data_IF_978172273352
#
_entry.id   IF_978172273352
#
_cell.length_a   1.000
_cell.length_b   1.000
_cell.length_c   1.000
_cell.angle_alpha   90.00
_cell.angle_beta   90.00
_cell.angle_gamma   90.00
#
_symmetry.space_group_name_H-M   'P 1'
#
loop_
_entity.id
_entity.type
_entity.pdbx_description
1 polymer ?
#
# COMPACT_ATOMS: atom_id res chain seq x y z
N UNK A 1 -42.80 56.86 -24.46
CA UNK A 1 -41.74 56.32 -24.74
C UNK A 1 -41.12 55.81 -23.97
N UNK A 2 -40.73 56.93 -22.94
CA UNK A 2 -40.13 56.73 -21.77
C UNK A 2 -40.14 55.48 -21.22
N UNK A 3 -41.83 55.43 -20.46
CA UNK A 3 -42.06 53.59 -19.52
C UNK A 3 -41.65 52.83 -20.20
N UNK A 4 -41.03 52.10 -21.51
CA UNK A 4 -40.47 51.69 -21.99
C UNK A 4 -39.59 51.25 -21.82
N UNK A 5 -38.23 52.33 -21.47
CA UNK A 5 -37.24 51.88 -21.57
C UNK A 5 -36.75 51.44 -20.07
N UNK A 6 -36.81 51.94 -19.17
CA UNK A 6 -37.26 51.80 -17.85
C UNK A 6 -37.08 50.11 -17.55
N UNK A 7 -37.56 48.99 -18.07
CA UNK A 7 -37.98 47.63 -18.28
C UNK A 7 -36.70 46.95 -18.51
N UNK A 8 -36.40 47.99 -19.75
CA UNK A 8 -35.42 46.83 -20.93
C UNK A 8 -34.02 47.30 -20.27
N UNK A 9 -34.14 48.90 -19.22
CA UNK A 9 -32.41 48.77 -18.87
C UNK A 9 -32.41 47.92 -17.59
N UNK A 10 -33.50 47.57 -16.48
CA UNK A 10 -33.57 46.55 -15.54
C UNK A 10 -33.19 45.27 -16.28
N UNK A 11 -33.70 44.68 -17.31
CA UNK A 11 -33.20 43.61 -17.87
C UNK A 11 -31.98 43.32 -18.43
N UNK A 12 -31.46 44.69 -18.69
CA UNK A 12 -30.03 44.42 -19.04
C UNK A 12 -29.42 44.51 -18.31
N UNK A 13 -29.45 45.02 -16.99
CA UNK A 13 -28.26 44.99 -15.48
C UNK A 13 -28.67 43.78 -15.06
N UNK A 14 -29.97 42.95 -15.20
CA UNK A 14 -30.18 41.83 -14.60
C UNK A 14 -29.04 40.80 -15.11
N UNK A 15 -28.98 40.77 -16.95
CA UNK A 15 -28.29 40.04 -18.16
C UNK A 15 -26.58 40.63 -17.18
N UNK A 16 -26.38 41.58 -17.32
CA UNK A 16 -24.77 41.95 -17.04
C UNK A 16 -23.87 41.48 -15.62
N UNK A 17 -25.30 41.83 -14.48
CA UNK A 17 -24.96 40.90 -12.90
C UNK A 17 -24.70 39.54 -12.78
N UNK A 18 -25.71 38.74 -13.50
CA UNK A 18 -25.94 37.50 -13.70
C UNK A 18 -24.76 36.78 -14.59
N UNK A 19 -23.98 37.86 -15.83
CA UNK A 19 -22.54 37.58 -16.39
C UNK A 19 -21.61 37.61 -15.11
N UNK A 20 -21.51 38.38 -14.35
CA UNK A 20 -20.74 39.02 -13.48
C UNK A 20 -20.30 37.57 -12.79
N UNK A 21 -21.40 37.50 -11.97
CA UNK A 21 -21.58 36.55 -10.65
C UNK A 21 -21.06 35.15 -11.64
N UNK A 22 -21.42 34.89 -12.62
CA UNK A 22 -21.02 33.25 -13.51
C UNK A 22 -19.72 33.14 -13.53
N UNK A 23 -19.09 34.34 -14.06
CA UNK A 23 -17.22 34.49 -14.24
C UNK A 23 -16.99 34.38 -12.72
N UNK A 24 -17.60 35.02 -11.90
CA UNK A 24 -16.89 35.03 -10.79
C UNK A 24 -16.91 33.63 -9.86
N UNK A 25 -17.79 32.75 -10.17
CA UNK A 25 -17.93 31.62 -9.68
C UNK A 25 -16.73 30.60 -10.56
N UNK A 26 -17.21 30.85 -12.29
CA UNK A 26 -15.88 30.42 -13.16
C UNK A 26 -14.18 29.99 -12.26
N UNK A 27 -14.16 31.65 -11.84
CA UNK A 27 -12.68 32.41 -11.43
C UNK A 27 -12.24 31.24 -9.97
N UNK A 28 -13.42 31.07 -8.99
CA UNK A 28 -13.37 30.51 -7.56
C UNK A 28 -13.25 29.25 -7.80
N UNK A 29 -14.03 28.46 -9.41
CA UNK A 29 -13.90 27.05 -9.23
C UNK A 29 -12.55 26.68 -9.98
N UNK A 30 -11.50 27.29 -10.89
CA UNK A 30 -10.41 27.41 -11.02
C UNK A 30 -9.30 27.55 -10.31
N UNK A 31 -9.90 28.89 -9.40
CA UNK A 31 -8.67 29.22 -8.02
C UNK A 31 -8.90 27.30 -6.86
N UNK A 32 -9.60 26.52 -7.12
CA UNK A 32 -9.34 25.28 -6.23
C UNK A 32 -9.20 24.37 -6.70
N UNK A 33 -9.04 24.27 -8.23
CA UNK A 33 -8.35 23.29 -9.06
C UNK A 33 -6.97 23.63 -9.45
N UNK A 34 -6.48 25.04 -9.30
CA UNK A 34 -5.19 25.19 -8.93
C UNK A 34 -4.39 24.69 -7.80
N UNK A 35 -5.57 24.81 -6.77
CA UNK A 35 -5.28 24.52 -4.98
C UNK A 35 -4.53 23.10 -4.88
N UNK A 36 -5.61 21.98 -5.55
CA UNK A 36 -5.29 21.15 -5.62
C UNK A 36 -4.16 20.34 -6.96
N UNK A 37 -3.63 21.67 -7.73
CA UNK A 37 -2.22 21.24 -8.47
C UNK A 37 -1.32 21.26 -7.48
N UNK A 38 -1.09 22.26 -6.47
CA UNK A 38 -0.20 22.82 -5.69
C UNK A 38 0.37 24.30 -6.16
N UNK A 39 -0.42 25.11 -7.10
CA UNK A 39 -0.45 26.13 -7.82
C UNK A 39 -1.25 27.59 -6.89
N UNK A 40 -0.67 28.39 -5.58
CA UNK A 40 -1.20 28.63 -4.92
C UNK A 40 -1.00 30.44 -5.40
N UNK A 41 -2.02 30.50 -6.19
CA UNK A 41 -2.39 31.98 -6.45
C UNK A 41 -3.72 32.75 -5.96
N UNK A 42 -3.71 33.87 -5.11
CA UNK A 42 -4.87 34.28 -5.02
C UNK A 42 -4.97 35.94 -5.48
N UNK A 43 -6.11 36.12 -6.37
CA UNK A 43 -6.54 37.02 -7.15
C UNK A 43 -7.27 38.05 -5.86
N UNK A 44 -6.54 38.86 -5.22
CA UNK A 44 -7.19 40.54 -4.45
C UNK A 44 -8.39 40.91 -5.48
N UNK A 45 -9.52 40.24 -5.45
CA UNK A 45 -10.29 41.44 -5.68
C UNK A 45 -11.43 41.87 -4.48
N UNK A 46 -11.65 43.13 -4.46
CA UNK A 46 -12.83 43.68 -2.95
C UNK A 46 -13.96 43.72 -4.22
N UNK A 47 -14.86 42.32 -3.97
CA UNK A 47 -16.04 42.62 -3.88
C UNK A 47 -16.92 41.16 -3.21
N UNK A 48 -18.03 41.51 -3.18
CA UNK A 48 -18.89 40.23 -2.24
C UNK A 48 -19.03 38.92 -2.23
N UNK A 49 -17.90 38.15 -2.87
CA UNK A 49 -17.20 37.28 -2.82
C UNK A 49 -15.94 36.72 -2.37
N UNK A 50 -15.36 37.99 -1.71
CA UNK A 50 -13.69 37.75 -1.01
C UNK A 50 -14.01 37.62 0.31
N UNK A 51 -14.81 37.39 0.66
CA UNK A 51 -14.82 36.80 2.37
C UNK A 51 -14.90 35.41 1.91
N UNK A 52 -15.64 34.62 1.02
CA UNK A 52 -15.64 33.70 0.62
C UNK A 52 -14.43 33.02 -0.03
N UNK A 53 -13.89 33.88 -0.56
CA UNK A 53 -12.20 33.34 -1.10
C UNK A 53 -11.41 33.09 0.16
N UNK A 54 -11.29 34.01 0.71
CA UNK A 54 -10.67 34.11 2.08
C UNK A 54 -10.36 33.01 2.81
N UNK A 55 -11.99 32.32 2.88
CA UNK A 55 -12.49 31.53 4.05
C UNK A 55 -12.10 30.04 3.04
N UNK A 56 -12.42 29.83 2.11
CA UNK A 56 -11.24 28.69 1.45
C UNK A 56 -10.20 28.99 1.43
N UNK A 57 -9.30 30.24 1.00
CA UNK A 57 -8.26 29.92 1.19
C UNK A 57 -7.63 29.64 2.53
N UNK A 58 -8.23 30.46 3.83
CA UNK A 58 -7.53 29.59 4.48
C UNK A 58 -8.05 28.07 5.48
N UNK A 59 -8.94 27.59 4.45
CA UNK A 59 -9.29 25.93 4.89
C UNK A 59 -8.17 25.39 4.23
N UNK A 60 -8.06 26.05 3.01
CA UNK A 60 -6.42 25.34 2.36
C UNK A 60 -5.14 25.22 2.69
N UNK A 61 -5.09 26.44 3.50
CA UNK A 61 -4.11 26.49 4.01
C UNK A 61 -3.86 26.18 5.12
N UNK A 62 -4.70 25.81 5.98
CA UNK A 62 -4.92 24.81 7.26
C UNK A 62 -5.08 23.18 6.60
N UNK A 63 -5.38 22.79 5.63
CA UNK A 63 -5.25 21.39 5.11
C UNK A 63 -4.05 21.00 4.67
N UNK A 64 -3.28 22.06 3.77
CA UNK A 64 -1.77 21.74 3.48
C UNK A 64 -0.77 21.89 4.83
N UNK A 65 -1.18 22.89 6.14
CA UNK A 65 -0.08 22.26 7.61
C UNK A 65 -0.42 21.01 8.30
N UNK A 66 -1.86 20.82 8.22
CA UNK A 66 -2.43 19.61 8.47
C UNK A 66 -1.67 18.38 7.95
N UNK A 67 -1.40 18.46 6.50
CA UNK A 67 -0.84 17.41 5.69
C UNK A 67 0.40 17.17 5.89
N UNK A 68 1.19 18.52 6.17
CA UNK A 68 2.72 18.54 6.13
C UNK A 68 2.92 18.08 7.97
N UNK A 69 1.87 18.08 8.82
CA UNK A 69 2.14 17.86 10.13
C UNK A 69 1.79 16.44 10.11
N UNK A 70 1.33 15.87 9.47
CA UNK A 70 0.32 14.32 9.72
C UNK A 70 1.84 13.98 9.09
N UNK A 71 2.67 14.59 7.73
CA UNK A 71 3.61 14.12 7.02
C UNK A 71 4.79 13.77 8.37
N UNK A 72 5.26 14.44 8.81
CA UNK A 72 6.44 14.75 10.07
C UNK A 72 6.03 14.22 11.17
N UNK A 73 4.69 13.87 11.87
CA UNK A 73 4.44 13.07 12.81
C UNK A 73 4.87 11.19 12.19
N UNK A 74 4.30 10.96 11.39
CA UNK A 74 5.17 10.03 10.39
C UNK A 74 6.09 9.40 9.98
N UNK A 75 6.90 10.37 9.46
CA UNK A 75 8.18 10.35 9.62
C UNK A 75 9.13 10.32 10.73
N UNK A 76 8.81 10.96 12.06
CA UNK A 76 9.06 10.83 13.14
C UNK A 76 8.90 9.43 14.03
N UNK A 77 7.74 8.70 13.41
CA UNK A 77 7.03 7.88 14.21
C UNK A 77 8.00 6.30 13.26
N UNK A 78 8.82 6.57 12.09
CA UNK A 78 8.92 5.49 11.21
C UNK A 78 10.96 5.37 12.16
N UNK A 79 11.47 6.37 12.28
CA UNK A 79 12.54 7.11 12.97
C UNK A 79 12.47 6.33 13.91
N UNK A 80 11.62 6.67 15.19
CA UNK A 80 11.55 6.10 16.32
C UNK A 80 11.60 4.29 16.04
N UNK A 81 10.66 3.92 15.21
CA UNK A 81 10.66 2.58 15.00
C UNK A 81 11.75 1.94 14.65
N UNK A 82 12.48 2.36 13.88
CA UNK A 82 14.28 2.34 12.71
C UNK A 82 15.01 2.64 14.35
N UNK A 83 15.21 3.05 15.35
CA UNK A 83 15.88 3.28 16.56
C UNK A 83 15.82 1.65 17.26
N UNK A 84 14.30 1.41 17.81
CA UNK A 84 13.83 1.17 18.52
C UNK A 84 14.18 -0.47 18.27
N UNK A 85 14.04 -1.12 16.80
CA UNK A 85 14.13 -2.23 16.06
C UNK A 85 15.84 -2.62 16.41
N UNK A 86 16.80 -1.19 16.05
CA UNK A 86 18.13 -1.07 16.08
C UNK A 86 18.84 -1.41 17.14
N UNK A 87 17.96 -1.01 18.29
CA UNK A 87 18.03 -1.47 20.04
C UNK A 87 17.84 -2.69 20.25
N UNK A 88 17.05 -3.19 19.43
CA UNK A 88 16.58 -5.08 20.24
C UNK A 88 17.17 -5.67 19.19
N UNK A 89 17.89 -5.65 18.02
CA UNK A 89 18.48 -6.21 17.07
C UNK A 89 19.62 -6.50 18.03
N UNK A 90 20.52 -5.35 18.52
CA UNK A 90 22.29 -5.83 18.97
C UNK A 90 21.48 -6.87 20.25
N UNK A 91 20.97 -6.66 21.13
CA UNK A 91 21.20 -7.72 22.58
C UNK A 91 20.89 -9.12 21.68
N UNK A 92 19.37 -9.17 20.71
CA UNK A 92 19.29 -10.56 20.51
C UNK A 92 20.47 -11.20 19.62
N UNK A 93 21.18 -10.11 18.69
CA UNK A 93 22.44 -10.74 18.54
C UNK A 93 23.62 -11.13 19.21
N UNK A 94 23.87 -10.21 19.97
CA UNK A 94 24.64 -10.92 21.30
C UNK A 94 24.21 -12.18 21.87
N UNK A 95 23.16 -12.62 22.60
CA UNK A 95 22.33 -13.88 22.76
C UNK A 95 22.76 -14.56 21.82
N UNK A 96 22.03 -14.37 20.62
CA UNK A 96 22.78 -15.26 19.48
C UNK A 96 24.06 -16.24 19.63
N UNK A 97 24.84 -15.44 19.95
CA UNK A 97 26.45 -15.74 19.66
C UNK A 97 27.20 -16.51 21.16
N UNK A 98 26.73 -15.78 22.14
CA UNK A 98 26.89 -16.77 23.38
C UNK A 98 25.87 -17.68 23.66
N UNK A 99 24.80 -18.25 22.94
CA UNK A 99 24.24 -19.49 22.62
C UNK A 99 25.06 -20.26 22.21
N UNK A 100 26.00 -19.84 20.58
CA UNK A 100 26.57 -20.72 19.97
C UNK A 100 28.36 -20.89 20.56
N UNK A 101 28.49 -20.69 21.67
CA UNK A 101 29.28 -20.52 22.89
C UNK A 101 28.85 -21.88 23.30
N UNK A 102 28.04 -21.22 24.59
CA UNK A 102 27.44 -22.47 25.34
C UNK A 102 26.90 -23.91 24.41
N UNK A 103 26.33 -23.95 23.45
CA UNK A 103 25.87 -25.23 22.25
C UNK A 103 27.28 -26.06 22.06
N UNK A 104 28.79 -25.30 21.72
CA UNK A 104 29.83 -25.91 21.75
C UNK A 104 30.49 -26.83 23.36
N UNK A 105 29.80 -26.34 24.10
CA UNK A 105 29.59 -27.30 25.39
C UNK A 105 28.58 -28.69 25.34
N UNK A 106 27.76 -29.05 24.40
CA UNK A 106 27.05 -29.35 24.58
C UNK A 106 25.80 -29.77 25.00
N UNK A 107 25.09 -28.33 25.33
CA UNK A 107 24.14 -27.67 26.23
C UNK A 107 23.22 -27.74 24.91
N UNK A 108 22.23 -28.14 24.78
CA UNK A 108 20.44 -27.86 24.12
C UNK A 108 20.25 -26.58 24.39
N UNK A 109 20.26 -26.03 23.33
CA UNK A 109 20.02 -24.00 23.60
C UNK A 109 18.78 -24.00 21.75
N UNK A 110 18.57 -25.33 21.37
CA UNK A 110 17.75 -24.50 19.98
C UNK A 110 16.67 -24.14 20.55
N UNK A 111 15.62 -24.47 21.96
CA UNK A 111 14.50 -23.42 22.10
C UNK A 111 14.92 -22.01 21.76
N UNK A 112 15.94 -21.41 22.69
CA UNK A 112 16.00 -20.16 22.88
C UNK A 112 16.49 -19.49 21.50
N UNK A 113 17.74 -20.25 20.75
CA UNK A 113 18.14 -19.80 19.31
C UNK A 113 16.90 -19.76 18.42
N UNK A 114 15.96 -20.42 18.63
CA UNK A 114 14.84 -20.23 17.60
C UNK A 114 13.96 -19.01 17.92
N UNK A 115 13.76 -19.04 19.40
CA UNK A 115 13.08 -17.72 19.80
C UNK A 115 14.02 -16.60 19.89
N UNK A 116 14.92 -16.23 19.80
CA UNK A 116 15.61 -15.38 18.98
C UNK A 116 15.85 -14.93 17.83
N UNK A 117 15.93 -15.99 17.19
CA UNK A 117 15.52 -15.93 15.54
C UNK A 117 14.17 -15.08 14.85
N UNK A 118 13.22 -15.55 15.86
CA UNK A 118 11.62 -15.16 15.70
C UNK A 118 11.54 -13.91 16.04
N UNK A 119 12.36 -13.52 17.26
CA UNK A 119 12.85 -11.97 17.60
C UNK A 119 13.19 -10.87 16.47
N UNK A 120 14.34 -11.78 16.00
CA UNK A 120 15.06 -10.93 15.10
C UNK A 120 14.40 -10.52 13.76
N UNK A 121 13.57 -11.34 13.30
CA UNK A 121 12.34 -11.21 11.78
C UNK A 121 11.79 -10.73 12.26
N UNK A 122 10.81 -10.61 13.59
CA UNK A 122 9.26 -9.87 13.92
C UNK A 122 10.39 -8.77 13.38
N UNK A 123 11.22 -7.54 14.20
CA UNK A 123 11.66 -6.74 14.00
C UNK A 123 12.38 -6.36 12.58
N UNK A 124 12.68 -7.02 11.96
CA UNK A 124 12.77 -6.74 10.35
C UNK A 124 11.39 -6.57 9.79
N UNK A 125 10.43 -7.09 10.06
CA UNK A 125 8.80 -7.36 9.78
C UNK A 125 8.56 -5.70 10.12
N UNK A 126 8.67 -5.24 11.42
CA UNK A 126 8.15 -4.05 11.59
C UNK A 126 8.78 -2.68 11.40
N UNK A 127 10.04 -3.00 10.87
CA UNK A 127 10.93 -1.77 10.04
C UNK A 127 10.36 -1.82 8.70
N UNK A 128 10.02 -2.77 7.91
CA UNK A 128 9.68 -2.31 6.81
C UNK A 128 8.62 -1.90 6.42
N UNK A 129 7.60 -2.84 7.71
CA UNK A 129 5.96 -2.56 7.92
C UNK A 129 5.44 -0.33 8.19
N UNK A 130 6.82 -0.20 8.66
CA UNK A 130 6.82 1.51 9.38
C UNK A 130 7.08 2.11 8.11
N UNK A 131 8.06 1.79 7.32
CA UNK A 131 8.82 2.40 6.19
C UNK A 131 7.50 2.70 5.16
N UNK A 132 6.74 1.29 4.49
CA UNK A 132 5.66 1.10 4.36
C UNK A 132 4.34 2.19 4.61
N UNK A 133 4.25 2.39 6.09
CA UNK A 133 2.86 3.44 6.17
C UNK A 133 3.10 4.83 6.72
N UNK A 134 4.48 4.92 6.77
CA UNK A 134 4.66 6.79 6.64
C UNK A 134 4.54 7.17 5.33
N UNK A 135 4.64 7.00 3.97
CA UNK A 135 4.49 7.38 2.86
C UNK A 135 5.27 7.58 2.63
N UNK A 136 6.53 7.78 3.37
CA UNK A 136 7.83 8.34 3.13
C UNK A 136 8.82 7.58 1.73
N UNK A 137 8.35 6.14 1.57
CA UNK A 137 9.01 5.37 0.38
C UNK A 137 7.81 5.73 -0.76
N UNK A 138 8.72 6.77 -1.42
CA UNK A 138 8.25 6.52 -3.20
C UNK A 138 9.12 5.34 -3.91
N UNK A 139 7.29 5.00 -4.03
CA UNK A 139 7.37 3.71 -5.38
C UNK A 139 8.18 3.96 -6.33
N UNK A 140 8.72 3.45 -6.04
CA UNK A 140 9.88 3.33 -8.60
C UNK A 140 8.76 2.76 -8.93
N UNK A 141 8.25 3.75 -10.12
CA UNK A 141 7.51 2.82 -11.32
C UNK A 141 8.25 2.35 -12.56
N UNK A 142 8.63 1.36 -12.66
CA UNK A 142 9.35 0.68 -13.68
C UNK A 142 8.69 -0.17 -14.31
N UNK A 143 8.98 -0.73 -15.73
CA UNK A 143 8.29 -1.77 -16.06
C UNK A 143 9.12 -3.18 -15.04
N UNK A 144 8.11 -3.76 -14.90
CA UNK A 144 8.43 -5.10 -13.95
C UNK A 144 8.45 -6.54 -15.21
N UNK A 145 9.25 -7.55 -15.08
CA UNK A 145 9.09 -8.39 -15.93
C UNK A 145 8.12 -10.01 -14.85
N UNK A 146 6.87 -10.19 -14.55
CA UNK A 146 6.48 -11.30 -14.24
C UNK A 146 7.30 -12.67 -13.39
N UNK A 147 7.64 -12.92 -14.73
CA UNK A 147 8.78 -14.46 -14.24
C UNK A 147 9.49 -13.92 -13.45
N UNK A 148 10.53 -12.93 -13.67
CA UNK A 148 11.47 -12.09 -12.91
C UNK A 148 11.41 -12.32 -11.28
N UNK A 149 10.18 -11.27 -11.02
CA UNK A 149 9.73 -11.29 -9.95
C UNK A 149 9.04 -13.26 -9.14
N UNK A 150 8.70 -13.64 -9.92
CA UNK A 150 8.28 -15.12 -9.27
C UNK A 150 10.11 -16.19 -8.87
N UNK A 151 10.60 -15.86 -9.66
CA UNK A 151 12.06 -16.30 -9.74
C UNK A 151 12.84 -16.05 -8.40
N UNK A 152 12.91 -14.75 -8.28
CA UNK A 152 13.43 -14.20 -7.41
C UNK A 152 12.68 -14.27 -6.07
N UNK A 153 11.44 -14.78 -5.75
CA UNK A 153 10.31 -14.92 -4.84
C UNK A 153 10.77 -16.60 -4.48
N UNK A 154 10.74 -17.46 -5.69
CA UNK A 154 11.56 -19.03 -4.89
C UNK A 154 12.87 -18.99 -4.77
N UNK A 155 13.70 -18.32 -5.26
CA UNK A 155 15.16 -18.30 -4.86
C UNK A 155 15.11 -18.06 -3.22
N UNK A 156 14.32 -16.95 -2.75
CA UNK A 156 14.48 -16.24 -1.58
C UNK A 156 13.93 -17.15 -0.51
N UNK A 157 12.36 -18.20 -0.88
CA UNK A 157 11.75 -19.02 -0.32
C UNK A 157 12.22 -20.41 -0.44
N UNK A 158 13.32 -20.75 -1.01
CA UNK A 158 13.95 -22.34 -1.36
C UNK A 158 13.16 -23.10 -1.70
N UNK A 159 12.13 -22.59 -2.54
CA UNK A 159 11.05 -23.01 -3.33
C UNK A 159 11.41 -24.10 -4.26
N UNK A 160 12.63 -23.73 -4.66
CA UNK A 160 13.44 -24.88 -6.07
C UNK A 160 13.51 -26.25 -5.46
N UNK A 161 12.99 -27.09 -4.47
CA UNK A 161 13.26 -27.90 -3.94
C UNK A 161 12.54 -29.35 -4.80
N UNK A 162 12.04 -30.33 -4.80
CA UNK A 162 11.33 -31.40 -5.59
C UNK A 162 10.15 -31.26 -4.76
N UNK A 163 10.40 -30.86 -3.56
CA UNK A 163 9.07 -30.63 -2.19
C UNK A 163 7.68 -30.49 -2.78
N UNK A 164 8.15 -29.26 -3.97
CA UNK A 164 6.54 -28.45 -3.94
C UNK A 164 6.49 -28.28 -5.58
N UNK A 165 5.33 -28.72 -6.30
CA UNK A 165 4.69 -28.54 -7.53
C UNK A 165 4.20 -27.20 -7.52
N UNK A 166 5.05 -26.51 -8.73
CA UNK A 166 4.47 -25.23 -8.84
C UNK A 166 4.12 -25.06 -10.89
N UNK A 167 3.23 -24.38 -11.06
CA UNK A 167 2.72 -24.69 -12.50
C UNK A 167 2.86 -23.11 -12.70
N UNK A 168 3.21 -22.84 -14.02
CA UNK A 168 3.11 -21.17 -14.47
C UNK A 168 2.67 -20.97 -15.71
N UNK A 169 1.79 -20.01 -16.04
CA UNK A 169 1.64 -19.38 -16.51
C UNK A 169 1.06 -18.41 -16.81
N UNK A 170 1.98 -17.09 -18.08
CA UNK A 170 2.04 -16.28 -18.18
C UNK A 170 1.34 -15.96 -19.73
N UNK A 171 0.53 -15.48 -19.08
CA UNK A 171 -0.52 -14.71 -20.55
C UNK A 171 0.11 -13.09 -20.83
N UNK A 172 0.15 -12.62 -20.06
CA UNK A 172 0.94 -11.36 -19.56
C UNK A 172 1.88 -11.58 -19.11
N UNK A 173 2.90 -10.93 -19.33
CA UNK A 173 4.92 -10.89 -19.04
C UNK A 173 5.02 -9.61 -18.20
N UNK A 174 4.40 -8.16 -18.30
CA UNK A 174 4.99 -7.24 -17.53
C UNK A 174 4.18 -6.56 -17.00
N UNK A 175 4.26 -6.28 -16.12
CA UNK A 175 3.61 -4.04 -15.75
C UNK A 175 4.51 -3.29 -15.31
N UNK A 176 3.90 -2.21 -14.59
CA UNK A 176 4.28 -0.93 -13.74
C UNK A 176 4.13 -1.21 -11.97
N UNK A 177 5.39 -1.31 -11.91
CA UNK A 177 5.22 -0.82 -10.42
C UNK A 177 6.92 -1.02 -10.03
N UNK A 178 6.68 -1.00 -8.36
CA UNK A 178 8.36 -1.18 -7.83
C UNK A 178 9.05 -2.53 -7.56
N UNK A 179 10.10 -3.17 -8.21
CA UNK A 179 10.31 -4.56 -8.25
C UNK A 179 10.66 -4.82 -6.28
N UNK A 180 11.05 -4.97 -6.18
CA UNK A 180 11.41 -5.03 -4.70
C UNK A 180 10.64 -4.89 -3.44
N UNK A 181 9.51 -3.82 -3.63
CA UNK A 181 8.20 -4.34 -2.75
C UNK A 181 7.15 -4.99 -3.67
N UNK A 182 6.95 -5.11 -4.72
CA UNK A 182 6.33 -6.30 -5.03
C UNK A 182 6.54 -7.73 -4.81
N UNK A 183 7.72 -7.89 -5.09
CA UNK A 183 8.25 -8.97 -4.82
C UNK A 183 8.23 -9.73 -3.20
N UNK A 184 8.08 -8.99 -2.09
CA UNK A 184 8.69 -8.54 -1.06
C UNK A 184 6.64 -9.32 -1.03
N UNK A 185 5.42 -8.28 -1.76
CA UNK A 185 3.85 -9.13 -1.51
C UNK A 185 4.11 -10.31 -1.90
N UNK A 186 4.56 -10.54 -3.41
CA UNK A 186 4.20 -11.88 -4.11
C UNK A 186 5.16 -13.18 -2.83
N UNK A 187 6.52 -12.84 -2.24
CA UNK A 187 7.45 -13.87 -0.84
C UNK A 187 6.07 -14.05 -0.09
N UNK A 188 5.68 -12.73 0.48
CA UNK A 188 4.52 -12.82 1.92
C UNK A 188 3.72 -13.92 1.32
N UNK A 189 2.51 -13.54 -0.05
CA UNK A 189 1.00 -14.84 0.02
C UNK A 189 2.11 -16.00 -0.50
N UNK A 190 3.44 -16.42 -1.27
CA UNK A 190 4.00 -17.70 -1.68
C UNK A 190 4.43 -18.26 -0.17
N UNK A 191 4.80 -17.67 0.67
CA UNK A 191 5.13 -18.11 1.91
C UNK A 191 3.45 -18.48 2.35
N UNK A 192 2.69 -18.48 2.80
CA UNK A 192 1.54 -18.30 3.24
C UNK A 192 1.12 -19.62 2.34
N UNK A 193 1.30 -19.42 1.41
CA UNK A 193 0.65 -20.87 0.24
C UNK A 193 1.24 -22.11 0.28
N UNK A 194 2.93 -22.01 0.82
CA UNK A 194 3.44 -23.00 1.07
C UNK A 194 3.68 -23.62 2.02
N UNK A 195 3.02 -22.68 3.39
CA UNK A 195 2.87 -23.20 4.46
C UNK A 195 2.03 -24.22 4.89
N UNK A 196 1.08 -25.20 3.90
CA UNK A 196 -0.06 -25.32 3.74
C UNK A 196 -0.44 -26.17 2.63
N UNK A 197 0.53 -26.29 1.76
CA UNK A 197 0.14 -27.02 0.54
C UNK A 197 1.15 -27.54 -0.63
N UNK A 198 0.97 -28.53 -1.34
CA UNK A 198 1.82 -29.25 -2.03
C UNK A 198 2.24 -28.74 -3.55
N UNK A 199 0.54 -28.18 -3.77
CA UNK A 199 1.06 -27.90 -5.53
C UNK A 199 0.51 -25.76 -5.64
N UNK A 200 1.21 -25.35 -5.88
CA UNK A 200 0.86 -23.96 -6.08
C UNK A 200 0.69 -23.61 -7.66
N UNK A 201 0.10 -23.23 -8.27
CA UNK A 201 -0.61 -22.38 -9.60
C UNK A 201 -0.32 -20.91 -9.64
N UNK A 202 0.61 -20.34 -10.74
CA UNK A 202 0.62 -19.28 -10.79
C UNK A 202 0.05 -18.66 -12.13
N UNK A 203 -0.85 -17.93 -12.33
CA UNK A 203 -1.16 -17.22 -13.74
C UNK A 203 -1.63 -15.63 -13.63
N UNK A 204 -1.24 -15.26 -14.76
CA UNK A 204 -1.42 -13.71 -15.29
C UNK A 204 -2.06 -14.01 -16.63
N UNK A 205 -3.31 -12.49 -16.73
CA UNK A 205 -3.62 -12.34 -17.54
C UNK A 205 -3.84 -10.45 -17.55
N UNK A 206 -4.09 -10.02 -18.58
CA UNK A 206 -4.32 -8.65 -18.92
C UNK A 206 -5.80 -8.03 -19.76
N UNK A 207 -6.24 -7.19 -19.09
CA UNK A 207 -7.62 -6.68 -20.33
C UNK A 207 -6.83 -4.62 -20.63
N UNK A 208 -7.86 -4.21 -20.87
CA UNK A 208 -7.74 -2.70 -21.13
C UNK A 208 -7.25 -1.87 -19.92
N UNK A 209 -7.94 -2.21 -18.79
CA UNK A 209 -7.86 -1.65 -17.14
C UNK A 209 -6.79 -2.30 -16.63
N UNK A 210 -6.52 -3.33 -16.17
CA UNK A 210 -5.52 -3.93 -15.39
C UNK A 210 -4.67 -5.01 -15.83
N UNK A 211 -3.47 -5.41 -15.54
CA UNK A 211 -2.95 -6.96 -14.99
C UNK A 211 -3.93 -7.33 -13.63
N UNK A 212 -3.75 -8.69 -13.76
CA UNK A 212 -4.19 -9.61 -12.90
C UNK A 212 -3.34 -10.48 -13.03
N UNK A 213 -2.77 -11.15 -11.32
CA UNK A 213 -1.69 -11.64 -11.39
C UNK A 213 -2.29 -12.85 -10.40
N UNK A 214 -3.02 -13.89 -10.01
CA UNK A 214 -3.43 -15.05 -9.86
C UNK A 214 -2.02 -15.83 -9.12
N UNK A 215 -2.57 -15.91 -7.68
CA UNK A 215 -1.68 -17.59 -6.52
C UNK A 215 -3.11 -18.24 -6.04
N UNK A 216 -3.06 -19.69 -6.61
CA UNK A 216 -3.84 -20.46 -6.22
C UNK A 216 -2.79 -21.64 -5.82
N UNK A 217 -3.11 -22.16 -4.14
CA UNK A 217 -3.46 -23.20 -3.66
C UNK A 217 -3.84 -24.51 -3.24
N UNK A 218 -3.19 -25.58 -3.08
CA UNK A 218 -4.02 -26.53 -3.03
C UNK A 218 -4.19 -27.03 -1.49
N UNK A 219 -4.47 -26.18 -0.71
CA UNK A 219 -4.11 -25.88 0.91
C UNK A 219 -5.48 -25.68 2.00
N UNK A 220 -6.62 -26.36 0.95
CA UNK A 220 -7.81 -26.45 1.66
C UNK A 220 -8.72 -24.86 1.82
N UNK A 221 -8.24 -24.01 0.95
CA UNK A 221 -9.02 -22.69 1.37
C UNK A 221 -8.90 -21.87 2.38
N UNK A 222 -10.06 -21.01 2.57
CA UNK A 222 -10.28 -20.33 4.27
C UNK A 222 -11.71 -19.96 4.03
N UNK A 223 -11.80 -19.83 5.46
CA UNK A 223 -13.29 -19.73 5.42
C UNK A 223 -13.92 -18.18 5.13
N UNK A 224 -14.68 -18.25 4.54
CA UNK A 224 -15.70 -16.80 4.23
C UNK A 224 -15.45 -15.96 5.12
N UNK A 225 -15.83 -16.31 6.53
CA UNK A 225 -15.94 -15.21 7.02
C UNK A 225 -14.62 -14.91 7.46
N UNK A 226 -13.62 -15.18 6.99
CA UNK A 226 -12.02 -14.46 7.20
C UNK A 226 -11.73 -14.13 6.01
N UNK A 227 -12.05 -14.07 4.90
CA UNK A 227 -11.43 -13.11 3.77
C UNK A 227 -11.02 -11.91 4.53
N UNK A 228 -12.16 -11.24 4.77
CA UNK A 228 -11.45 -9.46 4.78
C UNK A 228 -10.68 -9.41 5.85
N UNK A 229 -10.72 -11.18 7.02
CA UNK A 229 -9.79 -10.44 8.41
C UNK A 229 -8.55 -11.29 8.21
N UNK A 230 -7.84 -11.88 7.11
CA UNK A 230 -6.42 -12.72 6.72
C UNK A 230 -5.67 -11.34 6.47
N UNK A 231 -6.51 -10.37 6.14
CA UNK A 231 -5.74 -8.82 5.58
C UNK A 231 -5.82 -7.68 6.90
N UNK A 232 -6.12 -8.32 8.24
CA UNK A 232 -5.50 -7.42 9.20
C UNK A 232 -3.94 -7.85 9.52
N UNK A 233 -3.68 -6.72 10.27
CA UNK A 233 -2.99 -6.51 11.02
C UNK A 233 -2.83 -7.72 12.51
N UNK A 234 -2.18 -8.56 12.75
CA UNK A 234 -1.72 -9.61 13.49
C UNK A 234 -2.48 -10.64 13.79
N UNK A 235 -3.56 -10.50 12.26
CA UNK A 235 -4.50 -11.92 12.30
C UNK A 235 -3.92 -12.35 11.90
N UNK A 236 -4.56 -14.11 12.94
CA UNK A 236 -3.76 -15.33 12.27
C UNK A 236 -4.77 -16.80 12.60
N UNK A 237 -5.09 -17.35 11.68
CA UNK A 237 -5.82 -18.36 11.84
C UNK A 237 -4.81 -19.42 13.07
N UNK A 238 -5.56 -20.78 13.63
CA UNK A 238 -5.31 -21.22 14.96
C UNK A 238 -3.74 -21.82 14.57
N UNK A 239 -3.75 -22.12 13.38
CA UNK A 239 -2.93 -23.28 12.72
C UNK A 239 -1.60 -22.60 12.38
N UNK A 240 -1.59 -20.93 12.03
CA UNK A 240 -0.53 -20.31 11.04
C UNK A 240 0.55 -20.28 12.95
N UNK A 241 1.91 -20.31 11.58
CA UNK A 241 2.87 -20.17 12.60
C UNK A 241 3.79 -18.37 12.41
N UNK A 242 3.34 -17.94 11.67
CA UNK A 242 3.50 -16.66 11.39
C UNK A 242 3.42 -15.61 12.23
N UNK A 243 3.80 -14.15 12.30
CA UNK A 243 2.99 -13.50 12.72
C UNK A 243 1.77 -12.20 12.73
N UNK A 244 1.17 -12.80 11.54
CA UNK A 244 0.04 -11.98 11.14
C UNK A 244 0.00 -10.68 10.44
N UNK A 245 1.33 -10.36 10.13
CA UNK A 245 1.77 -9.34 9.21
C UNK A 245 1.77 -9.32 7.67
N UNK A 246 2.32 -10.83 7.11
CA UNK A 246 2.86 -10.86 5.83
C UNK A 246 1.82 -10.46 5.21
N UNK A 247 0.34 -11.12 4.72
CA UNK A 247 -0.80 -10.82 3.76
C UNK A 247 -1.43 -9.11 4.31
N UNK A 248 -0.92 -8.62 5.39
CA UNK A 248 -1.55 -6.61 5.26
C UNK A 248 -0.18 -6.27 4.86
N UNK A 249 0.97 -6.69 4.82
CA UNK A 249 1.85 -6.41 4.39
C UNK A 249 1.94 -6.50 3.10
N UNK A 250 1.42 -7.16 2.52
CA UNK A 250 1.35 -7.80 0.76
C UNK A 250 0.04 -6.55 0.28
N UNK A 251 -0.91 -6.70 1.39
CA UNK A 251 -1.99 -5.75 0.62
C UNK A 251 -1.53 -4.37 0.78
N UNK A 252 -1.19 -3.78 1.30
CA UNK A 252 -0.38 -2.10 1.57
C UNK A 252 1.00 -1.69 0.76
N UNK A 253 1.77 -2.68 -0.09
CA UNK A 253 2.52 -2.58 -1.29
C UNK A 253 1.60 -3.37 -2.48
N UNK A 254 0.32 -3.67 -2.73
CA UNK A 254 -0.46 -3.55 -3.71
C UNK A 254 -0.98 -2.56 -4.06
N UNK A 255 -1.53 -1.81 -3.12
CA UNK A 255 -2.66 -0.48 -2.64
C UNK A 255 -1.63 0.51 -2.96
N UNK A 256 -0.47 0.33 -2.57
CA UNK A 256 0.51 1.56 -2.81
C UNK A 256 1.33 1.59 -4.31
N UNK A 257 1.03 0.19 -4.83
CA UNK A 257 1.28 0.40 -6.58
C UNK A 257 -0.26 0.34 -7.62
N UNK A 258 -0.76 1.37 -6.99
CA UNK A 258 -1.89 1.70 -7.80
C UNK A 258 -2.60 0.08 -7.99
N UNK A 259 -2.73 -0.96 -7.10
CA UNK A 259 -3.80 -2.16 -7.34
C UNK A 259 -4.37 -2.28 -6.26
N UNK A 260 -4.96 -3.77 -6.46
CA UNK A 260 -5.85 -4.22 -4.98
C UNK A 260 -5.23 -5.91 -4.97
N UNK A 261 -5.64 -6.44 -3.90
CA UNK A 261 -5.39 -7.73 -3.57
C UNK A 261 -6.71 -8.25 -3.03
N UNK A 262 -7.24 -9.57 -3.04
CA UNK A 262 -8.16 -10.09 -2.85
C UNK A 262 -8.25 -11.26 -2.74
N UNK A 263 -8.97 -12.58 -2.05
CA UNK A 263 -8.90 -13.81 -1.90
C UNK A 263 -10.02 -14.30 -1.82
N UNK A 264 -10.42 -15.47 -3.19
CA UNK A 264 -11.22 -16.56 -3.24
C UNK A 264 -11.37 -17.79 -2.50
N UNK A 265 -12.02 -18.84 -2.52
CA UNK A 265 -11.65 -19.95 -2.59
C UNK A 265 -11.77 -20.89 -4.23
N UNK A 266 -11.15 -21.66 -4.17
CA UNK A 266 -10.67 -22.42 -5.60
C UNK A 266 -11.42 -23.38 -5.49
N UNK A 267 -11.04 -24.73 -6.18
CA UNK A 267 -11.48 -26.46 -6.12
C UNK A 267 -10.66 -26.97 -5.16
N UNK A 268 -9.70 -26.66 -4.49
CA UNK A 268 -8.57 -27.36 -3.70
C UNK A 268 -8.49 -26.85 -2.81
N UNK A 269 -8.04 -24.88 -2.79
CA UNK A 269 -7.65 -24.28 -1.76
C UNK A 269 -7.71 -22.52 -2.30
N UNK A 270 -7.28 -22.03 -1.77
CA UNK A 270 -7.17 -20.66 -1.74
C UNK A 270 -6.57 -19.51 -3.36
N UNK A 271 -6.94 -18.84 -3.44
CA UNK A 271 -6.81 -18.17 -4.59
C UNK A 271 -6.27 -16.58 -4.24
N UNK A 272 -5.50 -16.36 -4.20
CA UNK A 272 -4.94 -14.48 -4.50
C UNK A 272 -4.64 -14.01 -5.30
N UNK A 273 -5.56 -13.18 -5.91
CA UNK A 273 -5.40 -12.17 -6.97
C UNK A 273 -5.15 -10.83 -6.66
N UNK A 274 -4.43 -10.59 -7.36
CA UNK A 274 -3.72 -9.02 -7.30
C UNK A 274 -3.83 -8.12 -8.57
N UNK A 275 -4.61 -7.22 -8.68
CA UNK A 275 -4.78 -6.41 -9.84
C UNK A 275 -4.25 -4.95 -9.92
N UNK A 276 -3.41 -5.14 -11.03
CA UNK A 276 -2.33 -3.33 -11.03
C UNK A 276 -2.77 -2.36 -12.13
N UNK A 277 -3.66 -1.79 -11.76
CA UNK A 277 -3.95 -0.42 -13.22
C UNK A 277 -3.02 0.36 -13.70
N UNK A 278 -3.42 -0.01 -14.76
CA UNK A 278 -2.90 0.59 -15.76
C UNK A 278 -2.73 2.27 -15.91
#
# INVERSE_FOLDING_TARGET
MIYFLIPISIVICYFFMKKRENKRIEEMVLMIENFNNGEYYTPMKQDNFSILEDSIYKLFLKNVEERENIKRLSKSQVENFENIAHQIKTPITSMLIELEFIKKDGVNVSSISDGLKRLNSLSDILLKLSSLDANLTEMKKEKLNIAEIFQYAFDILDLSDDSMKIIESYNCKSFTGDFYWISEAVINILKNASEKSSEIIISSSENPIYVEICIEDDGGGIDNTEFKKIFRRFYKSPDSNGFGIGLNMAKTIVEKNNGTISVKNGEKGAIFSMKFYK
#
